data_IF_790966326010
#
_entry.id   IF_790966326010
#
_cell.length_a   1.000
_cell.length_b   1.000
_cell.length_c   1.000
_cell.angle_alpha   90.00
_cell.angle_beta   90.00
_cell.angle_gamma   90.00
#
_symmetry.space_group_name_H-M   'P 1'
#
loop_
_entity.id
_entity.type
_entity.pdbx_description
1 polymer ?
#
# COMPACT_ATOMS: atom_id res chain seq x y z
N UNK A 1 -9.32 -15.64 -4.18
CA UNK A 1 -7.97 -14.18 -3.45
C UNK A 1 -9.15 -12.41 -4.00
N UNK A 2 -9.53 -12.13 -3.47
CA UNK A 2 -10.29 -10.86 -3.90
C UNK A 2 -8.75 -9.66 -4.80
N UNK A 3 -9.49 -9.52 -5.86
CA UNK A 3 -8.68 -8.72 -6.78
C UNK A 3 -8.05 -7.35 -5.77
N UNK A 4 -8.59 -7.03 -4.96
CA UNK A 4 -8.24 -6.43 -4.06
C UNK A 4 -6.74 -6.36 -3.33
N UNK A 5 -7.06 -8.19 -3.02
CA UNK A 5 -5.39 -8.09 -2.59
C UNK A 5 -4.60 -8.59 -2.87
N UNK A 6 -5.16 -8.99 -4.54
CA UNK A 6 -4.00 -9.22 -5.80
C UNK A 6 -3.13 -8.07 -5.64
N UNK A 7 -3.47 -6.94 -5.30
CA UNK A 7 -3.21 -5.30 -5.79
C UNK A 7 -3.22 -4.68 -5.23
N UNK A 8 -3.10 -5.02 -3.96
CA UNK A 8 -2.88 -3.53 -2.44
C UNK A 8 -1.45 -3.11 -2.19
N UNK A 9 -0.52 -4.79 -2.18
CA UNK A 9 0.73 -4.27 -1.47
C UNK A 9 1.60 -3.91 -2.81
N UNK A 10 2.80 -3.00 -2.75
CA UNK A 10 3.27 -2.54 -3.88
C UNK A 10 4.81 -3.16 -3.40
N UNK A 11 5.39 -3.96 -3.91
CA UNK A 11 7.18 -4.53 -3.67
C UNK A 11 7.97 -3.26 -3.31
N UNK A 12 8.69 -3.30 -2.15
CA UNK A 12 9.72 -2.08 -1.68
C UNK A 12 10.42 -1.98 -2.73
N UNK A 13 11.24 -2.01 -4.12
CA UNK A 13 11.79 -2.11 -4.97
C UNK A 13 10.62 -0.94 -5.96
N UNK A 14 9.76 -1.08 -5.88
CA UNK A 14 8.84 -0.18 -6.55
C UNK A 14 8.37 0.85 -6.00
N UNK A 15 9.17 1.39 -4.47
CA UNK A 15 8.59 2.49 -3.73
C UNK A 15 10.19 3.57 -3.62
N UNK A 16 9.40 4.52 -3.73
CA UNK A 16 10.66 5.48 -3.58
C UNK A 16 10.30 6.94 -2.84
N UNK A 17 11.37 6.63 -1.97
CA UNK A 17 11.18 7.98 -0.74
C UNK A 17 11.15 9.15 -0.61
N UNK A 18 10.29 9.57 -0.61
CA UNK A 18 10.08 11.44 -0.99
C UNK A 18 11.10 12.21 -0.14
N UNK A 19 12.16 12.63 -0.37
CA UNK A 19 13.59 13.21 0.40
C UNK A 19 12.77 14.86 0.40
N UNK A 20 12.01 15.89 -0.35
CA UNK A 20 11.99 16.81 0.14
C UNK A 20 10.57 17.17 -0.21
N UNK A 21 10.40 18.69 -0.30
CA UNK A 21 9.22 19.28 -0.29
C UNK A 21 7.72 18.97 0.49
N UNK A 22 6.96 19.28 0.13
CA UNK A 22 5.68 19.33 0.95
C UNK A 22 5.48 17.88 1.81
N UNK A 23 5.75 16.86 0.32
CA UNK A 23 5.84 15.57 0.68
C UNK A 23 6.52 14.91 1.31
N UNK A 24 7.55 15.49 2.00
CA UNK A 24 8.80 14.46 2.12
C UNK A 24 8.82 13.63 3.61
N UNK A 25 8.98 12.49 3.31
CA UNK A 25 9.29 11.13 4.27
C UNK A 25 8.15 10.51 4.02
N UNK A 26 7.21 10.73 2.77
CA UNK A 26 6.03 9.79 1.93
C UNK A 26 6.85 9.23 1.04
N UNK A 27 6.33 7.87 0.64
CA UNK A 27 6.45 7.28 0.02
C UNK A 27 6.14 7.40 -1.88
N UNK A 28 6.79 6.97 -2.93
CA UNK A 28 5.94 7.40 -4.32
C UNK A 28 6.21 6.21 -4.89
N UNK A 29 5.10 5.40 -5.47
CA UNK A 29 5.05 4.37 -5.85
C UNK A 29 5.17 4.60 -7.77
N UNK A 30 6.53 3.91 -8.41
CA UNK A 30 6.47 3.67 -9.26
C UNK A 30 5.67 3.47 -10.48
N UNK A 31 5.20 4.44 -11.37
CA UNK A 31 4.13 4.54 -12.02
C UNK A 31 3.92 2.58 -13.03
N UNK A 32 5.31 2.77 -13.47
CA UNK A 32 5.53 1.11 -14.26
C UNK A 32 4.71 0.05 -13.34
N UNK A 33 4.93 0.35 -11.93
CA UNK A 33 4.72 -0.90 -11.39
C UNK A 33 3.25 -1.27 -11.10
N UNK A 34 2.27 0.28 -11.23
CA UNK A 34 0.94 0.39 -11.94
C UNK A 34 0.30 -0.60 -12.92
N UNK A 35 1.05 -0.09 -13.75
CA UNK A 35 0.55 -0.67 -15.57
C UNK A 35 1.11 -1.35 -15.29
N UNK A 36 1.91 -2.72 -14.42
CA UNK A 36 2.02 -3.71 -14.67
C UNK A 36 0.89 -4.75 -13.93
N UNK A 37 0.66 -4.14 -12.95
CA UNK A 37 0.25 -4.87 -11.63
C UNK A 37 -1.42 -5.00 -12.10
N UNK A 38 -1.65 -4.15 -13.61
CA UNK A 38 -3.19 -3.85 -13.92
C UNK A 38 -3.34 -5.28 -15.22
N UNK A 39 -1.65 -4.75 -15.92
CA UNK A 39 -1.71 -6.44 -16.93
C UNK A 39 -1.16 -7.24 -16.25
N UNK A 40 -1.08 -7.65 -15.49
CA UNK A 40 -0.81 -9.07 -14.99
C UNK A 40 -2.37 -9.15 -13.90
N UNK A 41 -3.26 -8.64 -13.57
CA UNK A 41 -4.53 -8.60 -13.01
C UNK A 41 -5.41 -8.35 -14.49
N UNK A 42 -5.18 -8.17 -15.28
CA UNK A 42 -6.49 -7.90 -16.96
C UNK A 42 -6.13 -8.40 -17.78
N UNK A 43 -5.23 -8.21 -18.01
CA UNK A 43 -4.51 -8.05 -19.79
C UNK A 43 -3.41 -7.12 -20.10
N UNK A 44 -3.16 -7.17 -21.16
CA UNK A 44 -2.15 -5.95 -21.82
C UNK A 44 -3.29 -4.46 -21.93
N UNK A 45 -2.71 -3.18 -21.72
CA UNK A 45 -3.84 -1.86 -22.01
C UNK A 45 -4.05 -2.80 -23.22
N UNK A 46 -5.55 -1.91 -23.42
CA UNK A 46 -6.25 -2.01 -25.08
C UNK A 46 -7.02 -3.17 -25.10
N UNK A 47 -6.34 -3.75 -23.83
CA UNK A 47 -7.24 -5.82 -24.73
C UNK A 47 -8.08 -5.62 -23.44
N UNK A 48 -7.39 -5.94 -22.15
CA UNK A 48 -8.03 -6.19 -20.66
C UNK A 48 -8.31 -5.07 -19.53
N UNK A 49 -7.30 -3.86 -20.14
CA UNK A 49 -7.77 -2.79 -19.36
C UNK A 49 -7.39 -1.67 -20.57
N UNK A 50 -8.01 -0.57 -20.17
CA UNK A 50 -7.93 0.62 -20.96
C UNK A 50 -8.23 2.35 -20.60
N UNK A 51 -7.62 3.35 -20.83
CA UNK A 51 -7.99 4.34 -20.96
C UNK A 51 -8.19 5.52 -21.32
N UNK A 52 -8.70 6.76 -21.45
CA UNK A 52 -9.51 7.55 -21.82
C UNK A 52 -8.92 9.12 -21.35
N UNK A 53 -8.51 9.72 -22.19
CA UNK A 53 -8.62 10.77 -21.53
C UNK A 53 -9.12 11.58 -21.99
N UNK A 54 -10.07 12.56 -20.94
CA UNK A 54 -10.93 12.96 -21.41
C UNK A 54 -10.91 14.34 -21.52
N UNK A 55 -9.84 15.07 -20.73
CA UNK A 55 -9.47 16.36 -20.64
C UNK A 55 -8.23 16.84 -20.40
N UNK A 56 -7.96 17.16 -21.25
CA UNK A 56 -6.48 18.14 -20.84
C UNK A 56 -6.53 19.38 -20.41
N UNK A 57 -5.84 20.65 -19.23
CA UNK A 57 -6.43 21.90 -19.16
C UNK A 57 -5.50 22.58 -18.32
N UNK A 58 -4.82 24.08 -18.13
CA UNK A 58 -4.48 24.45 -17.46
C UNK A 58 -4.92 25.90 -16.97
N UNK A 59 -4.34 26.04 -15.90
CA UNK A 59 -4.70 26.60 -14.58
C UNK A 59 -3.75 27.59 -14.19
N UNK A 60 -3.60 28.93 -14.23
CA UNK A 60 -2.53 29.82 -13.38
C UNK A 60 -2.56 29.91 -12.29
N UNK A 61 -1.89 29.73 -11.54
CA UNK A 61 -1.23 30.02 -10.15
C UNK A 61 -0.88 31.39 -9.78
N UNK A 62 -0.57 31.64 -8.60
CA UNK A 62 0.37 32.83 -7.85
C UNK A 62 1.16 32.39 -8.63
N UNK A 63 2.34 33.97 -8.63
CA UNK A 63 3.50 34.02 -9.01
C UNK A 63 3.93 33.44 -9.98
N UNK A 64 3.06 33.66 -11.00
CA UNK A 64 3.05 33.14 -12.74
C UNK A 64 3.33 31.85 -12.85
N UNK A 65 2.79 31.13 -11.77
CA UNK A 65 2.66 29.42 -11.74
C UNK A 65 1.94 29.22 -12.68
N UNK A 66 2.42 27.90 -13.25
CA UNK A 66 1.28 27.45 -13.86
C UNK A 66 0.94 25.60 -13.65
N UNK A 67 -0.26 25.56 -13.98
CA UNK A 67 -0.77 23.70 -13.35
C UNK A 67 -1.64 23.48 -14.42
N UNK A 68 -0.71 22.30 -14.77
CA UNK A 68 -1.48 20.78 -15.42
C UNK A 68 -2.21 20.52 -15.02
N UNK A 69 -3.60 20.05 -15.67
CA UNK A 69 -4.41 18.81 -14.88
C UNK A 69 -5.02 17.72 -16.18
N UNK A 70 -5.33 16.44 -15.68
CA UNK A 70 -5.76 15.62 -16.48
C UNK A 70 -7.04 15.01 -16.28
N UNK A 71 -8.12 15.24 -16.64
CA UNK A 71 -9.15 14.36 -16.24
C UNK A 71 -9.24 13.03 -17.48
N UNK A 72 -9.32 11.55 -16.31
CA UNK A 72 -9.02 10.30 -17.74
C UNK A 72 -9.98 9.35 -16.85
N UNK A 73 -10.76 8.17 -17.83
CA UNK A 73 -11.84 7.08 -17.30
C UNK A 73 -10.31 5.96 -17.78
N UNK A 74 -10.54 5.29 -16.66
CA UNK A 74 -10.78 3.40 -16.89
C UNK A 74 -11.85 3.08 -16.87
N UNK A 75 -11.05 1.83 -17.90
CA UNK A 75 -11.99 0.98 -18.56
C UNK A 75 -11.62 -0.64 -17.95
N UNK A 76 -12.63 -1.47 -17.40
CA UNK A 76 -12.16 -2.89 -17.27
C UNK A 76 -12.70 -4.02 -17.85
N UNK A 77 -11.84 -4.92 -19.05
CA UNK A 77 -12.74 -5.85 -19.76
C UNK A 77 -13.11 -6.72 -18.72
N UNK A 78 -14.81 -7.11 -19.44
CA UNK A 78 -15.49 -8.10 -18.44
C UNK A 78 -16.27 -9.10 -19.69
N UNK A 79 -16.78 -10.07 -18.98
CA UNK A 79 -17.41 -11.05 -20.13
C UNK A 79 -18.07 -10.63 -20.71
N UNK A 80 -19.54 -9.05 -20.38
CA UNK A 80 -19.96 -8.56 -21.13
C UNK A 80 -20.03 -7.35 -21.28
N UNK A 81 -18.61 -7.07 -21.73
CA UNK A 81 -18.09 -6.18 -22.53
C UNK A 81 -17.00 -5.45 -21.65
N UNK A 82 -17.17 -3.65 -22.03
CA UNK A 82 -15.89 -2.95 -21.30
C UNK A 82 -16.99 -2.54 -20.12
N UNK A 83 -16.39 -2.32 -18.54
CA UNK A 83 -17.16 -1.91 -17.46
C UNK A 83 -17.53 -0.49 -17.06
N UNK A 84 -17.74 -0.14 -16.32
CA UNK A 84 -18.51 1.23 -16.50
C UNK A 84 -17.29 2.60 -16.43
N UNK A 85 -16.90 4.18 -16.67
CA UNK A 85 -15.90 4.15 -16.54
C UNK A 85 -15.33 4.29 -14.91
N UNK A 86 -14.22 4.71 -14.66
CA UNK A 86 -13.52 4.87 -13.40
C UNK A 86 -12.87 5.88 -13.51
N UNK A 87 -13.27 6.80 -12.58
CA UNK A 87 -12.79 8.37 -13.10
C UNK A 87 -11.59 8.71 -12.33
N UNK A 88 -10.49 9.40 -13.09
CA UNK A 88 -9.64 10.26 -12.00
C UNK A 88 -8.93 11.14 -12.67
N UNK A 89 -8.60 12.28 -11.38
CA UNK A 89 -8.27 13.58 -11.90
C UNK A 89 -6.94 14.04 -11.22
N UNK A 90 -6.04 14.22 -11.77
CA UNK A 90 -4.54 14.63 -11.94
C UNK A 90 -4.10 15.95 -11.97
N UNK A 91 -2.83 16.42 -11.50
CA UNK A 91 -2.32 17.18 -11.36
C UNK A 91 -0.84 17.46 -11.55
N UNK A 92 -0.04 18.80 -12.56
CA UNK A 92 1.25 18.61 -11.78
C UNK A 92 1.42 20.40 -12.32
N UNK A 93 2.66 20.22 -11.69
CA UNK A 93 3.18 21.72 -12.40
C UNK A 93 3.63 22.07 -13.99
N UNK A 94 2.62 22.44 -14.44
CA UNK A 94 3.64 22.93 -16.01
C UNK A 94 4.82 24.33 -15.74
N UNK A 95 4.72 25.41 -15.38
CA UNK A 95 5.62 26.27 -14.64
C UNK A 95 5.27 26.46 -13.13
N UNK A 96 6.83 26.65 -12.59
CA UNK A 96 7.02 26.53 -11.63
C UNK A 96 8.05 28.12 -11.03
N UNK A 97 7.99 28.01 -9.80
CA UNK A 97 8.97 29.48 -9.61
C UNK A 97 10.02 28.66 -8.78
N UNK A 98 10.82 28.91 -9.03
CA UNK A 98 12.72 28.42 -8.79
C UNK A 98 13.21 29.65 -8.10
N UNK A 99 14.10 29.66 -7.54
CA UNK A 99 14.81 30.38 -7.06
C UNK A 99 15.53 31.56 -8.58
N UNK A 100 15.70 30.92 -9.32
CA UNK A 100 16.56 31.49 -10.53
C UNK A 100 14.67 32.42 -11.62
N UNK A 101 14.01 31.82 -10.86
CA UNK A 101 12.96 32.56 -11.55
C UNK A 101 12.01 31.58 -11.92
N UNK A 102 11.01 32.11 -12.83
CA UNK A 102 10.11 30.71 -13.34
C UNK A 102 10.46 29.84 -14.40
N UNK A 103 10.64 28.59 -13.98
CA UNK A 103 11.06 27.32 -14.96
C UNK A 103 9.91 26.57 -15.68
N UNK A 104 10.03 26.00 -17.34
CA UNK A 104 9.15 25.49 -17.58
C UNK A 104 9.04 24.04 -17.98
N UNK A 105 7.95 23.14 -17.33
CA UNK A 105 8.43 21.98 -17.22
C UNK A 105 6.93 21.45 -18.55
N UNK A 106 8.10 20.87 -19.76
CA UNK A 106 7.56 20.18 -21.20
C UNK A 106 6.70 19.10 -20.87
N UNK A 107 6.81 18.32 -19.44
CA UNK A 107 6.27 17.10 -19.18
C UNK A 107 4.75 17.56 -18.27
N UNK A 108 4.35 18.60 -17.77
CA UNK A 108 3.14 18.69 -17.32
C UNK A 108 2.11 18.24 -17.29
N UNK A 109 1.42 18.18 -18.59
CA UNK A 109 0.68 17.11 -18.99
C UNK A 109 0.66 15.50 -18.66
N UNK A 110 1.94 15.35 -19.30
CA UNK A 110 2.15 13.81 -18.93
C UNK A 110 2.32 12.84 -17.70
N UNK A 111 3.01 14.52 -16.44
CA UNK A 111 2.78 14.13 -15.27
C UNK A 111 1.23 14.08 -14.64
N UNK A 112 0.63 14.97 -15.10
CA UNK A 112 -0.72 15.44 -14.47
C UNK A 112 -1.77 14.16 -14.98
N UNK A 113 -1.15 13.24 -16.22
CA UNK A 113 -1.95 12.41 -16.95
C UNK A 113 -1.85 10.96 -15.95
N UNK A 114 -0.52 10.81 -15.88
CA UNK A 114 0.10 9.67 -14.91
C UNK A 114 -0.61 9.80 -13.11
N UNK A 115 -0.94 11.08 -12.66
CA UNK A 115 -1.59 11.46 -11.52
C UNK A 115 -3.11 10.94 -11.40
N UNK A 116 -3.40 11.36 -12.50
CA UNK A 116 -4.86 10.89 -13.01
C UNK A 116 -5.45 9.61 -12.89
N UNK A 117 -4.49 9.20 -13.46
CA UNK A 117 -4.11 7.54 -13.72
C UNK A 117 -4.30 6.94 -12.61
N UNK A 118 -3.32 7.17 -11.68
CA UNK A 118 -3.04 6.98 -10.14
C UNK A 118 -4.61 7.05 -9.41
N UNK A 119 -5.06 7.98 -9.30
CA UNK A 119 -6.18 8.40 -8.48
C UNK A 119 -7.05 7.26 -9.02
N UNK A 120 -7.21 7.02 -10.54
CA UNK A 120 -8.41 6.03 -10.91
C UNK A 120 -8.11 4.56 -10.63
N UNK A 121 -6.66 4.37 -10.60
CA UNK A 121 -6.54 2.98 -10.10
C UNK A 121 -6.34 2.92 -8.55
N UNK A 122 -6.32 3.69 -7.63
CA UNK A 122 -6.61 3.76 -6.27
C UNK A 122 -7.89 2.78 -5.85
N UNK A 123 -9.10 3.29 -6.73
CA UNK A 123 -10.20 2.84 -6.53
C UNK A 123 -10.32 1.42 -6.99
N UNK A 124 -9.70 0.85 -7.45
CA UNK A 124 -9.68 -1.05 -7.77
C UNK A 124 -8.52 -1.45 -6.84
N UNK A 125 -7.85 -0.58 -5.73
CA UNK A 125 -6.63 -1.35 -4.88
C UNK A 125 -5.31 -1.45 -5.08
N UNK A 126 -5.09 -0.36 -5.85
CA UNK A 126 -3.80 -0.31 -6.49
C UNK A 126 -3.23 0.56 -5.58
N UNK A 127 -2.30 -0.28 -4.68
CA UNK A 127 -1.36 0.27 -3.86
C UNK A 127 -1.98 0.56 -2.68
N UNK A 128 -2.94 0.22 -2.41
CA UNK A 128 -3.53 0.35 -0.81
C UNK A 128 -3.21 0.22 0.10
N UNK A 129 -2.78 -0.50 0.53
CA UNK A 129 -1.35 -0.65 1.53
C UNK A 129 -0.48 0.76 2.43
N UNK A 130 -0.28 1.51 1.03
CA UNK A 130 0.74 2.83 1.00
C UNK A 130 -0.37 3.35 1.79
N UNK A 131 -1.89 3.80 0.97
CA UNK A 131 -2.60 5.27 1.11
C UNK A 131 -3.09 5.11 2.35
N UNK A 132 -3.41 3.48 2.98
CA UNK A 132 -3.98 3.02 4.55
C UNK A 132 -2.62 3.33 5.29
N UNK A 133 -1.75 4.05 4.99
CA UNK A 133 -0.88 3.89 6.01
C UNK A 133 0.27 2.63 6.53
N UNK A 134 -0.17 1.44 6.28
CA UNK A 134 0.44 0.09 6.24
C UNK A 134 2.00 0.18 6.06
N UNK A 135 2.76 1.04 4.95
CA UNK A 135 4.23 1.21 4.97
C UNK A 135 4.77 2.63 6.24
N UNK A 136 5.84 2.03 6.88
CA UNK A 136 6.25 3.20 7.53
C UNK A 136 7.20 4.07 7.08
N UNK A 137 7.72 3.30 5.72
CA UNK A 137 9.06 3.85 4.94
C UNK A 137 10.01 3.13 4.64
N UNK A 138 10.00 1.66 5.31
CA UNK A 138 11.59 0.96 5.46
C UNK A 138 10.63 -0.76 4.94
N UNK A 139 9.39 -0.57 5.70
CA UNK A 139 8.46 -1.85 5.89
C UNK A 139 6.99 -2.12 5.86
N UNK A 140 6.34 -3.10 5.28
CA UNK A 140 5.21 -2.85 5.90
C UNK A 140 4.65 -2.89 7.57
N UNK A 141 3.78 -2.35 8.07
CA UNK A 141 3.28 -2.80 9.06
C UNK A 141 1.96 -3.36 9.00
N UNK A 142 1.75 -4.51 9.78
CA UNK A 142 0.17 -5.00 10.00
C UNK A 142 -0.77 -4.56 10.12
N UNK A 143 -2.27 -4.62 10.08
CA UNK A 143 -3.30 -4.05 10.32
C UNK A 143 -3.36 -4.19 11.96
N UNK A 144 -4.26 -3.58 12.43
CA UNK A 144 -4.39 -3.72 13.87
C UNK A 144 -5.70 -5.11 13.81
N UNK A 145 -5.84 -5.79 13.02
CA UNK A 145 -7.02 -6.82 13.24
C UNK A 145 -6.15 -7.86 12.74
N UNK A 146 -5.09 -7.72 11.87
CA UNK A 146 -4.10 -8.76 10.86
C UNK A 146 -3.07 -8.99 12.51
N UNK A 147 -2.76 -8.03 13.04
CA UNK A 147 -2.09 -8.26 14.23
C UNK A 147 -2.34 -8.90 15.68
N UNK A 148 -3.78 -8.89 15.73
CA UNK A 148 -5.01 -9.43 16.81
C UNK A 148 -4.95 -10.92 16.08
N UNK A 149 -5.19 -11.45 14.95
CA UNK A 149 -5.50 -12.77 13.90
C UNK A 149 -4.13 -13.25 14.36
N UNK A 150 -3.11 -12.51 14.25
CA UNK A 150 -1.19 -13.53 14.51
C UNK A 150 -1.41 -13.58 16.47
N UNK A 151 -1.37 -12.20 16.96
CA UNK A 151 -1.63 -12.62 18.45
C UNK A 151 -2.78 -13.79 19.03
N UNK A 152 -3.98 -13.63 18.63
CA UNK A 152 -4.76 -15.28 19.06
C UNK A 152 -4.45 -16.17 18.36
N UNK A 153 -3.24 -16.68 17.17
CA UNK A 153 -2.96 -17.81 16.78
C UNK A 153 -2.03 -18.12 17.48
N UNK A 154 -0.99 -17.15 17.93
CA UNK A 154 0.06 -17.58 18.69
C UNK A 154 -0.22 -17.90 19.97
N UNK A 155 -1.13 -17.15 20.65
CA UNK A 155 -1.60 -17.00 22.28
C UNK A 155 -2.47 -19.00 21.78
N UNK A 156 -2.98 -19.26 20.97
CA UNK A 156 -3.61 -20.79 20.65
C UNK A 156 -2.64 -21.83 20.85
N UNK A 157 -1.26 -21.49 19.80
CA UNK A 157 -0.56 -22.55 19.93
C UNK A 157 -0.12 -22.16 20.83
N UNK A 158 0.55 -21.34 21.77
CA UNK A 158 1.26 -21.55 22.85
C UNK A 158 -0.04 -22.36 23.85
N UNK A 159 -1.17 -21.85 23.91
CA UNK A 159 -1.79 -23.00 25.26
C UNK A 159 -2.29 -24.20 24.80
N UNK A 160 -1.73 -24.55 23.65
CA UNK A 160 -1.95 -26.39 23.05
C UNK A 160 -0.37 -26.96 23.41
N UNK A 161 0.63 -25.97 23.10
CA UNK A 161 2.07 -26.04 23.90
C UNK A 161 2.09 -26.65 25.28
N UNK A 162 1.86 -25.49 26.26
CA UNK A 162 1.32 -25.53 27.54
C UNK A 162 0.75 -27.16 27.88
N UNK A 163 0.27 -27.82 27.12
CA UNK A 163 -0.70 -28.96 27.58
C UNK A 163 0.43 -30.49 27.45
N UNK A 164 1.92 -30.15 26.90
CA UNK A 164 2.31 -30.82 26.56
C UNK A 164 3.58 -30.87 27.69
N UNK A 165 4.55 -31.82 27.44
CA UNK A 165 5.74 -32.13 28.43
C UNK A 165 7.09 -31.42 27.61
N UNK A 166 6.71 -30.99 26.30
CA UNK A 166 7.91 -30.17 25.53
C UNK A 166 7.82 -28.94 25.88
N UNK A 167 6.93 -27.87 27.00
CA UNK A 167 6.57 -26.65 26.68
C UNK A 167 7.69 -25.84 26.85
N UNK A 168 8.99 -26.26 27.70
CA UNK A 168 9.81 -25.48 28.05
C UNK A 168 10.61 -24.88 26.64
N UNK A 169 10.63 -26.26 25.96
CA UNK A 169 11.58 -25.57 24.38
C UNK A 169 11.09 -24.64 23.91
N UNK A 170 9.29 -24.73 23.56
CA UNK A 170 8.49 -24.18 22.66
C UNK A 170 8.67 -22.45 23.34
N UNK A 171 8.97 -21.76 23.87
CA UNK A 171 9.59 -20.28 23.80
C UNK A 171 10.57 -20.10 23.22
N UNK A 172 11.55 -20.72 23.57
CA UNK A 172 12.91 -19.88 23.31
C UNK A 172 12.58 -20.62 21.52
N UNK A 173 12.07 -21.93 21.23
CA UNK A 173 12.10 -22.23 19.91
C UNK A 173 11.12 -21.02 18.78
N UNK A 174 9.95 -20.50 19.15
CA UNK A 174 9.11 -19.58 18.70
C UNK A 174 9.56 -18.33 18.67
N UNK A 175 10.06 -17.62 19.45
CA UNK A 175 10.48 -16.73 20.57
C UNK A 175 10.29 -15.33 19.42
N UNK A 176 11.40 -15.47 18.53
CA UNK A 176 12.20 -14.23 17.87
C UNK A 176 10.94 -14.35 16.23
N UNK A 177 9.71 -15.33 16.13
CA UNK A 177 8.91 -15.01 14.75
C UNK A 177 7.81 -14.51 15.68
N UNK A 178 7.53 -14.74 16.79
CA UNK A 178 6.36 -14.09 17.51
C UNK A 178 6.58 -12.47 17.77
N UNK A 179 8.08 -12.66 17.96
CA UNK A 179 8.20 -10.80 18.10
C UNK A 179 7.79 -9.81 16.48
N UNK A 180 8.69 -11.23 15.75
CA UNK A 180 8.30 -10.45 14.28
C UNK A 180 7.03 -9.82 13.96
N UNK A 181 5.62 -11.36 13.91
CA UNK A 181 4.13 -11.00 13.97
C UNK A 181 3.73 -10.11 14.76
N UNK A 182 4.07 -10.14 15.94
CA UNK A 182 3.36 -9.53 17.16
C UNK A 182 3.68 -8.55 17.47
N UNK A 183 4.76 -8.10 17.84
CA UNK A 183 6.00 -7.03 18.14
C UNK A 183 5.98 -7.79 19.44
N UNK A 184 6.76 -6.30 20.05
CA UNK A 184 7.08 -6.65 21.25
C UNK A 184 6.55 -6.88 22.60
N UNK A 185 5.34 -6.23 22.35
CA UNK A 185 4.02 -6.41 23.17
C UNK A 185 3.52 -7.17 23.33
N UNK A 186 3.02 -7.79 22.06
CA UNK A 186 2.17 -9.15 21.49
C UNK A 186 3.26 -10.28 21.99
N UNK A 187 4.31 -10.46 22.09
CA UNK A 187 5.48 -11.40 22.39
C UNK A 187 4.93 -11.89 24.41
N UNK A 188 4.62 -10.32 24.69
CA UNK A 188 4.99 -10.31 26.19
C UNK A 188 3.47 -10.68 26.58
N UNK A 189 2.67 -10.37 25.83
CA UNK A 189 1.37 -11.26 26.47
C UNK A 189 0.96 -12.48 26.02
N UNK A 190 1.84 -13.19 24.78
CA UNK A 190 1.95 -14.97 24.49
C UNK A 190 2.42 -15.12 25.56
N UNK A 191 3.67 -14.52 26.13
CA UNK A 191 4.88 -15.40 27.42
C UNK A 191 4.16 -15.43 28.56
N UNK A 192 3.08 -14.04 28.81
CA UNK A 192 2.69 -13.73 29.78
C UNK A 192 1.18 -15.07 29.91
N UNK A 193 0.77 -15.22 28.93
CA UNK A 193 0.10 -16.83 28.88
C UNK A 193 0.31 -18.18 28.89
N UNK A 194 1.49 -18.24 28.40
CA UNK A 194 2.49 -19.72 28.48
C UNK A 194 3.05 -19.31 30.40
N UNK A 195 3.15 -18.51 30.88
CA UNK A 195 3.93 -18.39 32.36
C UNK A 195 2.53 -18.84 33.04
N UNK A 196 1.40 -18.05 33.25
CA UNK A 196 0.15 -18.85 33.74
C UNK A 196 -0.11 -19.77 33.71
N UNK A 197 -0.77 -20.31 32.58
CA UNK A 197 -0.81 -22.32 32.41
C UNK A 197 -0.27 -22.84 32.88
N UNK A 198 1.65 -22.56 33.23
CA UNK A 198 2.17 -23.40 33.49
C UNK A 198 2.26 -23.33 35.17
N UNK A 199 1.53 -22.55 35.90
CA UNK A 199 1.52 -21.75 37.53
C UNK A 199 0.87 -22.87 37.97
N UNK A 200 -1.00 -23.27 37.03
CA UNK A 200 -1.87 -23.48 37.18
C UNK A 200 -1.81 -24.94 36.96
N UNK A 201 -0.40 -25.47 36.14
CA UNK A 201 -0.39 -27.26 35.68
C UNK A 201 0.45 -27.40 36.90
N UNK A 202 1.11 -26.48 38.60
CA UNK A 202 2.15 -26.92 39.49
C UNK A 202 1.23 -26.81 40.18
N UNK A 203 -0.18 -26.46 40.54
CA UNK A 203 -0.93 -26.61 41.27
C UNK A 203 -2.16 -27.16 41.44
N UNK A 204 -2.24 -28.21 40.04
CA UNK A 204 -2.91 -29.35 39.94
C UNK A 204 -2.39 -30.46 40.14
#
# INVERSE_FOLDING_TARGET
MLLWDAMKRVPPESLKKITGGRLKGKSDINPQWRYRVMTEQFGPCGVGWRYEIVRLWSEPGPDGQVFAHSEVKVFLKTDDGWSDAIPGVGGSKMVDKESAGLYANDEGYKMATTDALSVALKMLGVGADIYEGRWDGERYTESAGEQEAKLEEWTRACSEAAKSDDFKAWWPANKDQVILECGQLGASQVYGTLTRMLKEKKVA
#
